data_IF_198649659196
#
_entry.id   IF_198649659196
#
_cell.length_a   1.000
_cell.length_b   1.000
_cell.length_c   1.000
_cell.angle_alpha   90.00
_cell.angle_beta   90.00
_cell.angle_gamma   90.00
#
_symmetry.space_group_name_H-M   'P 1'
#
loop_
_entity.id
_entity.type
_entity.pdbx_description
1 polymer ?
#
# COMPACT_ATOMS: atom_id res chain seq x y z
N UNK A 1 9.11 -35.58 -9.65
CA UNK A 1 8.03 -35.95 -8.85
C UNK A 1 8.11 -34.76 -8.05
N UNK A 2 8.02 -33.24 -8.13
CA UNK A 2 8.42 -32.37 -7.21
C UNK A 2 6.52 -32.09 -6.66
N UNK A 3 7.15 -31.99 -5.31
CA UNK A 3 5.46 -32.06 -4.40
C UNK A 3 5.45 -30.79 -4.36
N UNK A 4 3.83 -30.59 -4.94
CA UNK A 4 3.06 -29.50 -4.92
C UNK A 4 2.95 -29.33 -3.66
N UNK A 5 3.57 -28.31 -2.50
CA UNK A 5 3.22 -28.01 -1.59
C UNK A 5 2.03 -27.15 -1.73
N UNK A 6 0.47 -27.95 -1.33
CA UNK A 6 -0.39 -27.29 -1.29
C UNK A 6 -0.85 -25.55 -0.36
N UNK A 7 -0.34 -24.47 -0.67
CA UNK A 7 -0.46 -23.45 0.31
C UNK A 7 -1.66 -23.54 1.17
N UNK A 8 -1.96 -23.74 2.32
CA UNK A 8 -2.88 -23.51 2.96
C UNK A 8 -4.23 -22.61 2.89
N UNK A 9 -5.22 -23.09 2.68
CA UNK A 9 -6.67 -22.43 2.61
C UNK A 9 -6.92 -20.69 2.20
N UNK A 10 -7.17 -20.68 1.22
CA UNK A 10 -7.19 -18.97 0.80
C UNK A 10 -8.67 -18.05 1.45
N UNK A 11 -9.08 -19.01 2.50
CA UNK A 11 -10.23 -18.19 3.29
C UNK A 11 -10.02 -17.32 4.62
N UNK A 12 -8.56 -17.48 4.79
CA UNK A 12 -8.09 -16.21 5.72
C UNK A 12 -6.49 -15.57 5.53
N UNK A 13 -7.20 -13.93 5.56
CA UNK A 13 -5.96 -13.01 5.91
C UNK A 13 -5.31 -12.73 7.14
N UNK A 14 -4.30 -12.77 7.03
CA UNK A 14 -3.75 -12.15 8.34
C UNK A 14 -4.49 -10.19 8.49
N UNK A 15 -5.21 -9.88 9.76
CA UNK A 15 -5.15 -8.58 9.56
C UNK A 15 -4.02 -7.68 10.58
N UNK A 16 -3.56 -6.46 9.96
CA UNK A 16 -2.49 -5.74 11.00
C UNK A 16 -2.98 -4.31 10.96
N UNK A 17 -3.19 -4.03 12.10
CA UNK A 17 -3.70 -2.01 12.48
C UNK A 17 -2.33 -1.73 13.10
N UNK A 18 -1.82 -0.87 12.40
CA UNK A 18 -0.84 0.09 12.26
C UNK A 18 -0.93 1.10 13.14
N UNK A 19 -2.21 1.70 13.22
CA UNK A 19 -2.58 3.05 13.73
C UNK A 19 -1.90 3.90 13.21
N UNK A 20 -1.12 5.30 13.46
CA UNK A 20 -0.80 6.07 12.78
C UNK A 20 0.75 5.99 12.70
N UNK A 21 1.01 6.21 11.28
CA UNK A 21 2.68 6.25 10.79
C UNK A 21 2.43 6.88 9.83
N UNK A 22 3.71 7.52 9.67
CA UNK A 22 4.03 8.17 8.49
C UNK A 22 4.26 7.29 7.36
N UNK A 23 4.21 7.87 6.28
CA UNK A 23 3.83 6.95 4.63
C UNK A 23 5.29 5.87 4.36
N UNK A 24 6.34 6.64 4.97
CA UNK A 24 7.57 5.99 4.32
C UNK A 24 7.72 4.72 5.24
N UNK A 25 7.33 4.96 6.62
CA UNK A 25 7.42 4.16 6.91
C UNK A 25 6.47 2.71 7.47
N UNK A 26 4.98 2.73 6.64
CA UNK A 26 4.08 2.05 6.28
C UNK A 26 4.75 1.61 5.23
N UNK A 27 4.71 2.02 3.79
CA UNK A 27 5.69 1.79 3.15
C UNK A 27 6.82 0.38 2.93
N UNK A 28 7.93 0.60 3.98
CA UNK A 28 8.60 -0.15 4.37
C UNK A 28 7.99 -1.53 4.80
N UNK A 29 7.26 -1.25 5.77
CA UNK A 29 6.57 -2.57 6.71
C UNK A 29 5.84 -3.32 5.35
N UNK A 30 5.49 -2.48 4.46
CA UNK A 30 4.44 -2.94 3.13
C UNK A 30 5.54 -3.97 2.33
N UNK A 31 6.58 -3.66 1.98
CA UNK A 31 7.46 -4.07 1.56
C UNK A 31 8.02 -5.14 2.29
N UNK A 32 8.36 -5.38 3.26
CA UNK A 32 9.08 -6.60 4.32
C UNK A 32 7.86 -7.77 4.46
N UNK A 33 6.28 -7.48 4.67
CA UNK A 33 5.20 -8.26 4.36
C UNK A 33 5.18 -8.74 2.84
N UNK A 34 5.09 -8.13 2.27
CA UNK A 34 4.98 -8.23 0.69
C UNK A 34 5.88 -9.58 0.33
N UNK A 35 7.63 -9.41 0.41
CA UNK A 35 8.58 -10.30 0.84
C UNK A 35 7.85 -11.33 0.69
N UNK A 36 7.39 -11.26 2.24
CA UNK A 36 7.38 -12.64 3.23
C UNK A 36 6.12 -13.63 2.56
N UNK A 37 5.55 -12.61 2.28
CA UNK A 37 3.98 -13.01 1.30
C UNK A 37 4.25 -13.91 -0.04
N UNK A 38 5.43 -12.97 -0.31
CA UNK A 38 6.08 -13.64 -1.90
C UNK A 38 6.84 -15.30 -1.40
N UNK A 39 7.80 -15.01 -0.74
CA UNK A 39 8.31 -16.30 -0.09
C UNK A 39 7.20 -17.77 0.44
N UNK A 40 5.84 -16.67 0.63
CA UNK A 40 4.77 -18.00 1.19
C UNK A 40 5.04 -17.98 2.87
N UNK A 41 5.91 -17.30 3.40
CA UNK A 41 6.25 -17.52 4.92
C UNK A 41 4.77 -16.74 5.58
N UNK A 42 3.85 -16.02 4.83
CA UNK A 42 2.51 -15.58 5.72
C UNK A 42 1.24 -16.26 5.01
N UNK A 43 0.65 -15.94 5.09
CA UNK A 43 -0.76 -16.05 4.11
C UNK A 43 -0.94 -14.25 3.59
N UNK A 44 -2.33 -13.86 2.83
CA UNK A 44 -2.57 -12.74 2.20
C UNK A 44 -2.93 -11.61 3.51
N UNK A 45 -2.50 -11.00 3.68
CA UNK A 45 -2.50 -10.25 4.43
C UNK A 45 -3.59 -8.35 3.96
N UNK A 46 -4.26 -7.86 5.03
CA UNK A 46 -4.57 -6.77 5.09
C UNK A 46 -4.29 -5.69 6.63
N UNK A 47 -3.67 -4.87 5.58
CA UNK A 47 -2.99 -3.89 6.78
C UNK A 47 -4.02 -3.06 6.46
N UNK A 48 -4.38 -2.00 7.69
CA UNK A 48 -4.98 -0.56 7.74
C UNK A 48 -3.85 0.17 8.83
N UNK A 49 -3.98 1.40 8.13
CA UNK A 49 -3.38 2.73 8.67
C UNK A 49 -3.94 4.02 8.78
N UNK A 50 -3.58 4.86 9.50
CA UNK A 50 -3.76 6.65 8.92
C UNK A 50 -2.19 6.97 8.43
N UNK A 51 -2.36 7.61 7.97
CA UNK A 51 -0.77 8.69 7.86
C UNK A 51 -0.83 10.36 8.56
N UNK A 52 0.06 10.24 8.71
CA UNK A 52 0.37 12.24 8.57
C UNK A 52 0.20 12.53 7.43
N UNK A 53 -0.15 13.86 7.53
CA UNK A 53 -0.15 14.57 6.30
C UNK A 53 0.49 14.06 4.69
N UNK A 54 0.25 13.81 3.83
CA UNK A 54 0.95 13.44 2.35
C UNK A 54 0.16 13.61 1.65
N UNK A 55 1.01 13.96 0.53
CA UNK A 55 0.80 13.92 -0.75
C UNK A 55 1.49 12.57 -1.52
N UNK A 56 0.82 11.70 -1.95
CA UNK A 56 1.31 10.76 -3.37
C UNK A 56 1.09 10.95 -4.54
N UNK A 57 2.97 11.13 -5.02
CA UNK A 57 2.05 10.97 -6.70
C UNK A 57 2.43 9.58 -7.52
N UNK A 58 1.51 8.91 -7.74
CA UNK A 58 1.55 7.86 -8.82
C UNK A 58 2.39 7.76 -10.17
N UNK A 59 2.58 6.76 -10.68
CA UNK A 59 2.87 6.57 -11.85
C UNK A 59 2.87 7.44 -13.09
N UNK A 60 0.86 7.77 -12.82
CA UNK A 60 -0.03 8.43 -14.04
C UNK A 60 0.49 10.02 -13.70
N UNK A 61 1.16 10.42 -12.84
CA UNK A 61 0.92 11.46 -11.70
C UNK A 61 1.94 12.61 -12.27
N UNK A 62 1.50 13.80 -11.71
CA UNK A 62 3.08 14.72 -11.62
C UNK A 62 2.69 15.57 -10.83
N UNK A 63 3.46 16.13 -10.26
CA UNK A 63 3.89 16.60 -8.76
C UNK A 63 3.21 18.46 -9.57
N UNK A 64 2.85 18.20 -10.57
CA UNK A 64 2.21 19.71 -10.85
C UNK A 64 0.63 19.46 -11.06
N UNK A 65 0.37 18.67 -10.52
CA UNK A 65 -1.24 17.75 -10.21
C UNK A 65 -1.22 18.97 -9.18
N UNK A 66 -0.39 18.90 -7.97
CA UNK A 66 -1.07 19.32 -6.94
C UNK A 66 -0.66 21.11 -6.84
N UNK A 67 -1.82 21.71 -6.37
CA UNK A 67 -2.25 23.72 -6.53
C UNK A 67 -1.54 24.10 -5.61
N UNK A 68 -1.14 23.45 -4.22
CA UNK A 68 -0.41 23.95 -2.96
C UNK A 68 1.11 23.96 -3.60
N UNK A 69 1.70 25.46 -3.14
CA UNK A 69 2.97 25.94 -3.46
C UNK A 69 3.68 24.98 -2.47
N UNK A 70 5.19 24.71 -2.83
CA UNK A 70 5.93 23.73 -1.64
C UNK A 70 6.28 24.74 -0.95
N UNK A 71 6.59 25.93 -0.84
CA UNK A 71 6.68 27.25 0.29
C UNK A 71 5.59 26.17 1.47
N UNK A 72 4.45 26.65 0.89
CA UNK A 72 2.72 26.16 1.68
C UNK A 72 3.10 24.98 2.61
N UNK A 73 3.37 23.51 1.41
CA UNK A 73 3.46 22.20 1.87
C UNK A 73 4.49 22.14 2.84
N UNK A 74 5.89 23.01 2.90
CA UNK A 74 7.07 23.10 3.44
C UNK A 74 5.99 23.61 4.77
N UNK A 75 5.78 24.75 4.97
CA UNK A 75 5.21 25.33 5.92
C UNK A 75 4.61 24.52 7.38
N UNK A 76 3.18 23.48 6.15
CA UNK A 76 2.31 22.56 6.76
C UNK A 76 2.88 21.19 7.06
N UNK A 77 4.32 21.50 6.80
CA UNK A 77 4.84 19.89 7.00
C UNK A 77 4.22 18.63 6.34
N UNK A 78 4.15 19.05 5.29
CA UNK A 78 3.31 17.73 4.24
C UNK A 78 4.15 17.44 3.27
N UNK A 79 4.65 15.77 3.33
CA UNK A 79 5.26 15.41 2.44
C UNK A 79 5.04 15.15 1.08
N UNK A 80 5.65 15.58 0.27
CA UNK A 80 5.73 14.66 -1.38
C UNK A 80 6.21 13.90 -1.93
N UNK A 81 5.49 12.79 -1.66
CA UNK A 81 6.19 11.01 -2.39
C UNK A 81 5.88 10.66 -3.69
N UNK A 82 6.79 10.24 -4.42
CA UNK A 82 6.02 9.52 -5.60
C UNK A 82 6.58 8.06 -5.56
N UNK A 83 5.61 7.48 -5.99
CA UNK A 83 5.68 6.07 -5.96
C UNK A 83 4.58 5.29 -6.85
N UNK A 84 5.18 3.50 -6.28
CA UNK A 84 4.65 2.77 -7.98
C UNK A 84 3.04 2.60 -7.92
N UNK A 85 2.27 3.33 -7.39
CA UNK A 85 1.17 3.30 -7.50
C UNK A 85 0.23 3.39 -9.14
N UNK A 86 -0.82 2.54 -9.26
CA UNK A 86 -1.57 3.82 -10.16
C UNK A 86 -2.20 4.67 -10.29
N UNK A 87 -2.85 5.54 -11.16
CA UNK A 87 -3.39 6.56 -10.62
C UNK A 87 -2.81 7.68 -10.58
N UNK A 88 -2.91 9.20 -10.52
CA UNK A 88 -2.70 10.10 -10.59
C UNK A 88 -2.37 10.98 -9.17
N UNK A 89 -2.06 11.99 -8.45
CA UNK A 89 -1.65 12.57 -7.09
C UNK A 89 -3.20 12.20 -6.16
N UNK A 90 -3.00 11.71 -5.14
CA UNK A 90 -3.65 11.63 -3.67
C UNK A 90 -2.94 12.08 -2.43
N UNK A 91 -3.91 12.43 -1.40
CA UNK A 91 -3.43 13.25 -0.40
C UNK A 91 -4.30 12.20 0.64
N UNK A 92 -3.27 11.83 1.13
CA UNK A 92 -3.60 11.15 2.94
C UNK A 92 -3.32 11.83 4.17
N UNK A 93 -3.68 11.56 5.48
CA UNK A 93 -4.46 12.34 6.78
C UNK A 93 -4.69 11.70 7.77
N UNK A 94 -4.66 12.89 8.98
CA UNK A 94 -5.52 11.94 9.98
C UNK A 94 -7.18 11.85 9.81
N UNK A 95 -7.96 11.17 10.52
CA UNK A 95 -8.94 10.43 10.57
C UNK A 95 -9.37 10.00 8.53
N UNK A 96 -8.39 9.75 7.97
CA UNK A 96 -8.29 9.23 6.63
C UNK A 96 -7.87 7.36 6.84
N UNK A 97 -8.88 6.49 6.93
CA UNK A 97 -8.45 5.17 6.63
C UNK A 97 -8.13 4.88 5.82
N UNK A 98 -6.63 4.59 5.52
CA UNK A 98 -5.72 3.82 4.23
C UNK A 98 -5.61 2.34 4.94
N UNK A 99 -6.19 1.50 3.39
CA UNK A 99 -6.31 0.17 3.42
C UNK A 99 -4.82 -0.84 2.57
N UNK A 100 -4.14 -1.41 2.93
CA UNK A 100 -3.29 -2.10 1.84
C UNK A 100 -3.20 -2.96 1.54
N UNK A 101 -4.37 -4.38 0.85
CA UNK A 101 -4.32 -5.57 0.45
C UNK A 101 -2.50 -5.74 0.02
N UNK A 102 -1.92 -6.65 0.51
CA UNK A 102 -1.13 -7.99 0.01
C UNK A 102 -1.45 -9.31 -0.17
N UNK A 103 -2.01 -9.54 -1.39
CA UNK A 103 -2.41 -10.83 -1.68
C UNK A 103 -2.36 -11.31 -3.02
N UNK A 104 -2.24 -12.81 -2.54
CA UNK A 104 -1.44 -13.50 -4.04
C UNK A 104 -2.78 -13.62 -5.11
N UNK A 105 -2.60 -12.96 -6.43
CA UNK A 105 -3.84 -13.51 -7.18
C UNK A 105 -3.04 -14.55 -8.50
N UNK A 106 -2.46 -15.63 -8.25
CA UNK A 106 -1.95 -16.79 -8.86
C UNK A 106 -3.17 -17.84 -8.98
N UNK A 107 -3.92 -17.58 -8.10
CA UNK A 107 -5.19 -18.74 -7.69
C UNK A 107 -6.35 -17.70 -8.33
N UNK A 108 -5.99 -16.81 -8.21
CA UNK A 108 -7.37 -15.65 -8.54
C UNK A 108 -7.64 -15.08 -9.59
N UNK A 109 -6.98 -15.90 -10.71
CA UNK A 109 -7.00 -15.26 -12.37
C UNK A 109 -6.11 -14.82 -12.94
N UNK A 110 -5.17 -13.90 -12.18
CA UNK A 110 -3.94 -13.29 -12.24
C UNK A 110 -4.59 -11.62 -12.38
N UNK A 111 -5.90 -11.32 -12.48
CA UNK A 111 -6.44 -10.20 -13.17
C UNK A 111 -6.94 -9.10 -11.88
N UNK A 112 -5.91 -8.11 -11.90
CA UNK A 112 -6.33 -7.35 -10.92
C UNK A 112 -7.21 -6.16 -11.35
N UNK A 113 -8.04 -6.22 -12.48
CA UNK A 113 -9.70 -5.73 -12.79
C UNK A 113 -10.55 -6.55 -11.68
N UNK A 114 -10.43 -7.90 -11.79
CA UNK A 114 -11.27 -8.90 -11.26
C UNK A 114 -11.39 -8.85 -9.53
N UNK A 115 -9.78 -8.40 -8.98
CA UNK A 115 -9.95 -8.41 -7.73
C UNK A 115 -10.46 -6.87 -6.88
N UNK A 116 -10.52 -5.55 -7.82
CA UNK A 116 -10.55 -4.23 -7.32
C UNK A 116 -12.26 -4.16 -7.22
#
# INVERSE_FOLDING_TARGET
>A
MGSSVRSPSTDRALYLRLGRLGYREALAIQRGLHARRVGGEVPDLLITVEHDPVFTVGRSGSEGSILASQASLKREGIEVIRVERGGDVTYHGPGQLVAYPIVDLRDRGRDIKGYI
#
